data_IF_439041619575
#
_entry.id   IF_439041619575
#
_cell.length_a   1.000
_cell.length_b   1.000
_cell.length_c   1.000
_cell.angle_alpha   90.00
_cell.angle_beta   90.00
_cell.angle_gamma   90.00
#
_symmetry.space_group_name_H-M   'P 1'
#
loop_
_entity.id
_entity.type
_entity.pdbx_description
1 polymer ?
#
# COMPACT_ATOMS: atom_id res chain seq x y z
N UNK A 1 13.21 6.70 56.60
CA UNK A 1 12.74 7.26 55.00
C UNK A 1 12.03 5.83 54.09
N UNK A 2 10.54 6.04 54.06
CA UNK A 2 10.16 5.04 53.91
C UNK A 2 10.22 4.66 52.28
N UNK A 3 10.68 3.15 52.36
CA UNK A 3 11.05 2.76 51.21
C UNK A 3 10.04 2.14 50.49
N UNK A 4 8.77 2.76 49.73
CA UNK A 4 8.31 1.85 48.79
C UNK A 4 8.98 0.94 47.91
N UNK A 5 9.12 -0.13 48.37
CA UNK A 5 9.50 -0.89 47.39
C UNK A 5 8.42 -1.02 46.06
N UNK A 6 8.71 -0.70 45.47
CA UNK A 6 8.08 -0.57 44.17
C UNK A 6 8.29 -1.59 43.08
N UNK A 7 9.11 -2.61 43.68
CA UNK A 7 8.86 -3.47 42.11
C UNK A 7 8.51 -5.22 42.63
N UNK A 8 7.06 -5.13 43.57
CA UNK A 8 6.14 -5.82 43.12
C UNK A 8 5.81 -5.74 42.27
N UNK A 9 5.69 -6.66 40.85
CA UNK A 9 5.05 -6.82 39.70
C UNK A 9 3.74 -8.06 40.24
N UNK A 10 2.88 -6.66 40.28
CA UNK A 10 1.71 -8.08 40.08
C UNK A 10 1.48 -8.67 38.77
N UNK A 11 0.99 -10.09 39.27
CA UNK A 11 0.23 -11.28 37.58
C UNK A 11 0.15 -10.10 36.49
N UNK A 12 -0.92 -9.62 36.77
CA UNK A 12 -1.61 -8.90 36.09
C UNK A 12 -0.69 -7.47 34.99
N UNK A 13 -0.07 -7.02 35.94
CA UNK A 13 1.09 -6.23 35.56
C UNK A 13 1.65 -6.73 34.56
N UNK A 14 2.60 -7.52 35.02
CA UNK A 14 3.81 -9.11 33.67
C UNK A 14 2.64 -9.06 32.83
N UNK A 15 1.45 -10.04 32.97
CA UNK A 15 0.70 -10.56 31.63
C UNK A 15 0.13 -8.93 30.87
N UNK A 16 -0.21 -8.34 31.49
CA UNK A 16 -0.88 -6.71 30.41
C UNK A 16 0.70 -6.34 29.31
N UNK A 17 1.82 -6.09 30.22
CA UNK A 17 3.26 -5.53 29.61
C UNK A 17 3.48 -6.85 28.90
N UNK A 18 3.71 -8.10 28.85
CA UNK A 18 3.60 -8.83 27.84
C UNK A 18 2.73 -8.73 26.51
N UNK A 19 1.39 -8.98 27.11
CA UNK A 19 1.14 -8.62 25.62
C UNK A 19 0.84 -7.44 25.00
N UNK A 20 1.21 -6.35 25.61
CA UNK A 20 1.72 -5.41 25.05
C UNK A 20 2.87 -4.89 23.82
N UNK A 21 3.64 -5.59 24.52
CA UNK A 21 5.14 -6.01 24.53
C UNK A 21 5.22 -6.65 22.70
N UNK A 22 3.94 -7.59 22.75
CA UNK A 22 4.02 -8.14 21.63
C UNK A 22 3.27 -7.92 20.72
N UNK A 23 1.87 -7.05 20.75
CA UNK A 23 1.19 -6.41 20.34
C UNK A 23 1.91 -5.10 19.55
N UNK A 24 2.78 -4.58 20.57
CA UNK A 24 3.26 -3.52 19.49
C UNK A 24 4.51 -4.40 18.19
N UNK A 25 5.04 -5.51 18.59
CA UNK A 25 6.13 -5.69 18.11
C UNK A 25 5.48 -6.36 16.42
N UNK A 26 4.40 -6.98 16.71
CA UNK A 26 3.42 -7.50 15.87
C UNK A 26 3.07 -6.16 15.06
N UNK A 27 2.35 -5.05 15.43
CA UNK A 27 2.02 -4.13 14.94
C UNK A 27 2.56 -3.18 14.23
N UNK A 28 4.25 -3.14 14.70
CA UNK A 28 5.46 -2.65 14.17
C UNK A 28 5.95 -3.11 12.84
N UNK A 29 5.53 -4.36 12.97
CA UNK A 29 5.99 -5.04 11.43
C UNK A 29 4.80 -5.36 10.97
N UNK A 30 3.77 -5.15 10.85
CA UNK A 30 2.63 -5.13 9.79
C UNK A 30 2.53 -3.50 9.43
N UNK A 31 2.86 -2.88 10.30
CA UNK A 31 2.95 -1.33 9.58
C UNK A 31 4.23 -0.67 8.89
N UNK A 32 5.21 -1.43 9.51
CA UNK A 32 6.65 -1.49 8.11
C UNK A 32 6.16 -2.45 7.09
N UNK A 33 5.62 -3.04 6.88
CA UNK A 33 5.53 -4.03 5.19
C UNK A 33 4.13 -3.47 4.72
N UNK A 34 3.23 -2.30 5.63
CA UNK A 34 2.45 -1.61 4.59
C UNK A 34 1.98 -0.44 4.12
N UNK A 35 3.54 -0.25 4.55
CA UNK A 35 4.14 1.32 4.48
C UNK A 35 5.35 1.25 3.38
N UNK A 36 5.76 -0.24 3.52
CA UNK A 36 7.10 -0.89 1.95
C UNK A 36 6.41 -1.04 0.96
N UNK A 37 4.97 -1.55 1.25
CA UNK A 37 4.09 -1.62 -0.26
C UNK A 37 3.59 -0.75 -0.55
N UNK A 38 3.48 0.36 0.45
CA UNK A 38 2.46 1.89 -0.02
C UNK A 38 3.81 2.68 -0.87
N UNK A 39 4.90 2.35 -0.59
CA UNK A 39 5.97 3.22 -0.97
C UNK A 39 6.09 2.54 -2.53
N UNK A 40 6.06 1.28 -2.70
CA UNK A 40 6.11 0.58 -4.08
C UNK A 40 5.34 1.08 -4.83
N UNK A 41 3.91 1.45 -4.60
CA UNK A 41 3.01 1.98 -5.38
C UNK A 41 2.85 3.72 -5.72
N UNK A 42 3.56 4.36 -4.45
CA UNK A 42 3.65 5.65 -4.55
C UNK A 42 4.75 5.98 -6.05
N UNK A 43 5.78 5.04 -5.97
CA UNK A 43 6.75 5.11 -7.06
C UNK A 43 6.19 4.52 -8.46
N UNK A 44 5.51 3.62 -8.37
CA UNK A 44 4.76 3.04 -9.58
C UNK A 44 4.10 4.04 -10.21
N UNK A 45 2.67 4.52 -9.14
CA UNK A 45 2.36 5.99 -9.39
C UNK A 45 3.07 7.12 -10.17
N UNK A 46 4.03 7.36 -9.46
CA UNK A 46 5.01 8.86 -9.19
C UNK A 46 5.27 8.60 -10.80
N UNK A 47 6.00 7.35 -11.08
CA UNK A 47 7.04 7.36 -12.04
C UNK A 47 6.06 7.63 -13.68
N UNK A 48 4.64 6.72 -12.92
CA UNK A 48 3.49 6.63 -14.22
C UNK A 48 3.30 8.43 -14.41
N UNK A 49 2.98 9.03 -14.15
CA UNK A 49 3.05 10.73 -14.27
C UNK A 49 3.67 11.10 -15.15
N UNK A 50 4.87 10.36 -15.23
CA UNK A 50 6.17 11.23 -15.73
C UNK A 50 6.21 10.37 -17.30
N UNK A 51 5.10 9.86 -16.99
CA UNK A 51 5.25 8.98 -18.79
C UNK A 51 4.40 9.91 -19.93
N UNK A 52 5.19 10.18 -20.95
CA UNK A 52 4.73 10.77 -22.13
C UNK A 52 3.18 10.58 -22.72
N UNK A 53 2.11 11.20 -22.62
CA UNK A 53 0.70 11.07 -22.77
C UNK A 53 0.95 10.02 -24.33
N UNK A 54 2.00 10.08 -25.56
CA UNK A 54 2.34 9.29 -26.68
C UNK A 54 2.32 7.43 -26.32
N UNK A 55 2.84 7.13 -24.83
CA UNK A 55 2.94 5.55 -24.19
C UNK A 55 1.63 5.51 -23.99
N UNK A 56 0.46 6.15 -23.34
CA UNK A 56 -0.54 6.03 -23.00
C UNK A 56 -1.79 6.19 -23.75
N UNK A 57 -1.61 6.30 -24.78
CA UNK A 57 -2.44 6.55 -26.06
C UNK A 57 -2.19 5.60 -27.71
N UNK A 58 -1.29 4.96 -27.03
CA UNK A 58 -0.32 3.99 -28.21
C UNK A 58 -1.03 3.48 -28.69
N UNK A 59 -1.07 3.22 -30.24
CA UNK A 59 -1.68 2.22 -30.48
C UNK A 59 -2.14 0.93 -30.36
N UNK A 60 -2.78 0.38 -29.99
CA UNK A 60 -2.79 -0.86 -29.26
C UNK A 60 -2.03 -2.01 -30.56
N UNK A 61 -0.88 -2.54 -29.69
CA UNK A 61 -0.21 -3.70 -30.86
C UNK A 61 -0.64 -4.89 -31.25
N UNK A 62 -2.09 -5.02 -30.93
CA UNK A 62 -2.80 -6.39 -31.54
C UNK A 62 -3.84 -5.11 -32.83
N UNK A 63 -3.93 -6.00 -33.72
CA UNK A 63 -4.64 -5.41 -35.23
C UNK A 63 -5.75 -5.26 -35.02
N UNK A 64 -7.05 -5.65 -33.76
CA UNK A 64 -8.10 -6.01 -33.66
C UNK A 64 -8.59 -5.18 -32.41
N UNK A 65 -7.87 -4.42 -31.89
CA UNK A 65 -7.80 -3.81 -30.34
C UNK A 65 -8.45 -1.93 -30.91
N UNK A 66 -8.54 -1.56 -31.70
CA UNK A 66 -9.09 -0.13 -32.53
C UNK A 66 -10.76 -0.62 -32.99
N UNK A 67 -11.72 -0.03 -31.94
CA UNK A 67 -13.21 0.33 -33.29
C UNK A 67 -12.88 1.17 -34.18
N UNK A 68 -13.03 0.78 -35.17
CA UNK A 68 -13.33 1.91 -35.89
C UNK A 68 -14.53 1.79 -36.45
N UNK A 69 -15.23 2.99 -36.49
CA UNK A 69 -17.03 3.28 -36.64
C UNK A 69 -16.62 2.93 -38.25
N UNK A 70 -18.21 2.19 -38.61
CA UNK A 70 -18.15 2.05 -39.45
C UNK A 70 -18.71 3.17 -40.73
N UNK A 71 -17.50 2.80 -42.04
CA UNK A 71 -17.74 4.01 -43.11
C UNK A 71 -19.37 4.26 -43.03
N UNK A 72 -19.77 5.73 -42.77
CA UNK A 72 -21.24 6.26 -43.05
C UNK A 72 -21.55 6.24 -45.01
N UNK A 73 -21.27 4.98 -45.46
CA UNK A 73 -21.94 5.12 -46.96
C UNK A 73 -23.13 5.84 -47.08
N UNK A 74 -23.30 7.00 -47.64
CA UNK A 74 -24.70 7.59 -47.84
C UNK A 74 -24.70 6.75 -49.47
N UNK A 75 -25.43 6.16 -49.68
CA UNK A 75 -26.11 5.53 -50.62
C UNK A 75 -27.29 6.45 -51.62
N UNK A 76 -26.38 6.53 -52.85
CA UNK A 76 -26.45 7.26 -53.70
C UNK A 76 -26.93 6.67 -54.73
#
# INVERSE_FOLDING_TARGET
>A
MVEHDYIQETRTQRLRNWVLSEMLRGAGYALAFLLFIGVIYLIIWGIGQFMPDERLNAPPPMPYSALEAPLVTDKA
#
